data_IF_812223509912
#
_entry.id   IF_812223509912
#
_cell.length_a   1.000
_cell.length_b   1.000
_cell.length_c   1.000
_cell.angle_alpha   90.00
_cell.angle_beta   90.00
_cell.angle_gamma   90.00
#
_symmetry.space_group_name_H-M   'P 1'
#
loop_
_entity.id
_entity.type
_entity.pdbx_description
1 polymer ?
#
# COMPACT_ATOMS: atom_id res chain seq x y z
N UNK A 1 -33.99 25.57 7.46
CA UNK A 1 -32.94 25.20 6.10
C UNK A 1 -32.38 23.99 6.79
N UNK A 2 -32.39 23.42 5.71
CA UNK A 2 -31.96 21.98 5.58
C UNK A 2 -30.51 21.82 5.64
N UNK A 3 -29.95 20.99 6.57
CA UNK A 3 -28.78 21.20 6.76
C UNK A 3 -27.77 20.21 6.01
N UNK A 4 -28.52 19.25 5.10
CA UNK A 4 -28.04 18.51 4.51
C UNK A 4 -27.24 18.44 3.11
N UNK A 5 -27.64 20.56 2.45
CA UNK A 5 -27.07 20.69 1.64
C UNK A 5 -25.27 21.23 2.21
N UNK A 6 -24.91 21.02 3.15
CA UNK A 6 -23.90 21.90 3.59
C UNK A 6 -22.38 20.81 3.18
N UNK A 7 -22.36 18.77 2.84
CA UNK A 7 -21.64 18.60 2.85
C UNK A 7 -21.66 18.41 0.98
N UNK A 8 -20.48 19.96 0.95
CA UNK A 8 -19.65 19.74 -0.29
C UNK A 8 -18.88 18.70 -0.79
N UNK A 9 -19.41 17.77 -0.91
CA UNK A 9 -18.55 16.50 -1.08
C UNK A 9 -17.69 16.66 -2.61
N UNK A 10 -16.86 17.27 -2.29
CA UNK A 10 -15.41 17.29 -3.65
C UNK A 10 -15.62 15.67 -4.81
N UNK A 11 -16.69 16.01 -5.60
CA UNK A 11 -16.35 14.97 -6.28
C UNK A 11 -14.90 15.06 -7.30
N UNK A 12 -14.25 14.00 -6.84
CA UNK A 12 -12.63 13.81 -7.06
C UNK A 12 -13.40 13.72 -8.42
N UNK A 13 -12.24 13.88 -9.43
CA UNK A 13 -12.76 14.19 -10.72
C UNK A 13 -12.07 12.44 -11.38
N UNK A 14 -12.71 12.06 -12.27
CA UNK A 14 -12.62 10.87 -12.95
C UNK A 14 -11.39 10.70 -13.45
N UNK A 15 -10.88 11.24 -14.28
CA UNK A 15 -9.22 11.72 -14.28
C UNK A 15 -8.59 11.77 -13.21
N UNK A 16 -8.64 12.37 -12.03
CA UNK A 16 -7.43 12.49 -11.57
C UNK A 16 -7.33 11.34 -10.35
N UNK A 17 -8.58 10.16 -10.29
CA UNK A 17 -8.53 8.84 -10.09
C UNK A 17 -8.06 8.28 -10.95
N UNK A 18 -8.37 7.77 -11.88
CA UNK A 18 -7.41 7.28 -12.94
C UNK A 18 -5.87 7.38 -12.79
N UNK A 19 -5.34 8.28 -13.42
CA UNK A 19 -4.29 8.88 -12.69
C UNK A 19 -3.59 8.36 -11.74
N UNK A 20 -4.21 8.16 -10.65
CA UNK A 20 -3.57 7.78 -9.38
C UNK A 20 -3.66 6.34 -8.93
N UNK A 21 -4.96 5.57 -9.87
CA UNK A 21 -5.03 4.12 -9.91
C UNK A 21 -3.43 3.84 -10.86
N UNK A 22 -3.47 4.27 -12.07
CA UNK A 22 -2.26 4.32 -12.89
C UNK A 22 -0.97 4.21 -12.33
N UNK A 23 -0.71 5.49 -11.51
CA UNK A 23 -0.17 5.48 -10.55
C UNK A 23 0.41 4.22 -9.27
N UNK A 24 -0.41 3.80 -8.92
CA UNK A 24 -0.38 2.83 -7.49
C UNK A 24 -0.11 1.19 -8.25
N UNK A 25 -0.76 1.39 -9.75
CA UNK A 25 -0.59 0.18 -10.44
C UNK A 25 0.90 0.11 -10.97
N UNK A 26 1.65 1.06 -11.68
CA UNK A 26 2.72 1.25 -12.14
C UNK A 26 4.12 0.71 -11.02
N UNK A 27 3.69 1.76 -9.79
CA UNK A 27 4.80 1.47 -8.51
C UNK A 27 4.58 -0.15 -8.03
N UNK A 28 3.30 -1.26 -7.83
CA UNK A 28 3.32 -2.24 -7.69
C UNK A 28 3.77 -2.97 -8.74
N UNK A 29 4.11 -2.83 -9.75
CA UNK A 29 4.70 -3.93 -10.99
C UNK A 29 6.14 -3.31 -10.46
N UNK A 30 6.76 -2.27 -10.66
CA UNK A 30 8.17 -1.93 -10.41
C UNK A 30 8.04 -2.99 -8.48
N UNK A 31 7.66 -3.23 -7.77
CA UNK A 31 7.79 -4.04 -6.60
C UNK A 31 7.82 -5.38 -6.23
N UNK A 32 6.96 -5.79 -7.39
CA UNK A 32 6.67 -7.00 -7.23
C UNK A 32 7.82 -7.54 -8.47
N UNK A 33 8.00 -6.85 -9.35
CA UNK A 33 9.58 -7.02 -10.41
C UNK A 33 10.91 -7.14 -8.95
N UNK A 34 10.95 -6.29 -8.45
CA UNK A 34 11.93 -6.33 -6.99
C UNK A 34 12.50 -7.47 -6.41
N UNK A 35 10.69 -7.58 -6.10
CA UNK A 35 10.52 -8.83 -5.29
C UNK A 35 10.52 -10.01 -5.78
N UNK A 36 10.54 -10.62 -7.19
CA UNK A 36 10.84 -11.32 -8.03
C UNK A 36 12.31 -11.96 -8.62
N UNK A 37 12.89 -10.90 -8.81
CA UNK A 37 13.90 -10.93 -9.31
C UNK A 37 14.82 -11.32 -8.10
N UNK A 38 14.50 -10.95 -6.72
CA UNK A 38 15.37 -11.60 -5.54
C UNK A 38 15.14 -13.19 -5.24
N UNK A 39 13.58 -13.24 -5.23
CA UNK A 39 13.21 -14.92 -4.52
C UNK A 39 14.08 -16.07 -5.94
N UNK A 40 14.33 -15.47 -6.81
CA UNK A 40 14.38 -16.23 -8.36
C UNK A 40 16.46 -16.27 -7.74
N UNK A 41 16.41 -15.63 -7.03
CA UNK A 41 18.26 -15.88 -6.41
C UNK A 41 18.95 -16.44 -5.45
N UNK A 42 17.18 -16.43 -4.29
CA UNK A 42 17.26 -17.52 -3.35
C UNK A 42 16.95 -18.38 -3.53
N UNK A 43 15.98 -18.66 -4.17
CA UNK A 43 15.59 -20.10 -5.05
C UNK A 43 16.56 -21.10 -5.87
N UNK A 44 17.35 -19.99 -6.40
CA UNK A 44 18.93 -20.50 -7.16
C UNK A 44 18.40 -20.38 -8.24
N UNK A 45 17.80 -20.00 -9.36
CA UNK A 45 16.98 -19.53 -10.21
C UNK A 45 18.00 -18.50 -11.17
N UNK A 46 19.02 -19.02 -11.75
CA UNK A 46 19.94 -17.87 -12.56
C UNK A 46 20.14 -17.92 -14.25
N UNK A 47 20.01 -16.47 -14.53
CA UNK A 47 20.21 -16.43 -16.42
C UNK A 47 20.80 -14.82 -16.10
N UNK A 48 22.06 -14.61 -16.99
CA UNK A 48 22.80 -13.73 -17.11
C UNK A 48 21.87 -12.36 -17.20
N UNK A 49 20.98 -12.22 -17.52
CA UNK A 49 19.67 -10.92 -17.31
C UNK A 49 19.24 -10.82 -16.03
N UNK A 50 18.88 -12.10 -14.98
CA UNK A 50 18.51 -12.14 -13.93
C UNK A 50 19.92 -12.04 -12.94
N UNK A 51 21.25 -12.10 -13.03
CA UNK A 51 22.30 -11.44 -12.21
C UNK A 51 22.44 -10.07 -11.67
N UNK A 52 22.67 -9.83 -13.25
CA UNK A 52 22.86 -8.48 -13.48
C UNK A 52 20.97 -7.75 -13.01
N UNK A 53 20.42 -8.09 -13.07
CA UNK A 53 18.93 -7.12 -12.06
C UNK A 53 19.05 -7.30 -10.53
N UNK A 54 19.62 -8.50 -10.59
CA UNK A 54 19.52 -8.94 -8.77
C UNK A 54 20.86 -7.82 -8.28
N UNK A 55 22.19 -7.68 -9.01
CA UNK A 55 23.41 -6.78 -8.73
C UNK A 55 22.32 -5.47 -8.79
N UNK A 56 21.59 -4.94 -9.09
CA UNK A 56 21.10 -3.61 -9.85
C UNK A 56 20.05 -3.36 -8.30
N UNK A 57 19.42 -4.61 -8.20
CA UNK A 57 18.05 -4.40 -7.32
C UNK A 57 18.32 -5.31 -6.10
N UNK A 58 19.94 -5.39 -5.56
CA UNK A 58 20.20 -6.19 -4.50
C UNK A 58 19.90 -5.66 -3.32
N UNK A 59 18.59 -6.21 -2.55
CA UNK A 59 18.24 -6.04 -1.46
C UNK A 59 19.40 -6.98 -0.13
N UNK A 60 20.16 -5.79 0.39
CA UNK A 60 20.75 -6.60 1.43
C UNK A 60 19.68 -7.26 2.25
N UNK A 61 19.78 -8.54 3.07
CA UNK A 61 19.06 -8.97 3.91
C UNK A 61 18.70 -8.26 4.89
N UNK A 62 19.56 -7.50 5.45
CA UNK A 62 19.14 -6.94 6.53
C UNK A 62 17.75 -5.73 5.97
N UNK A 63 17.92 -5.36 4.85
CA UNK A 63 17.24 -4.12 4.21
C UNK A 63 16.13 -4.73 4.60
N UNK A 64 15.99 -5.89 3.46
CA UNK A 64 14.52 -6.92 4.02
C UNK A 64 13.88 -7.30 4.81
N UNK A 65 14.61 -7.30 6.53
CA UNK A 65 14.43 -7.63 7.38
C UNK A 65 13.63 -6.34 8.03
N UNK A 66 14.47 -5.02 7.70
CA UNK A 66 13.77 -3.80 8.06
C UNK A 66 12.24 -3.35 7.18
N UNK A 67 12.85 -3.66 5.99
CA UNK A 67 11.25 -3.21 4.86
C UNK A 67 10.50 -4.23 5.65
N UNK A 68 10.14 -5.40 5.90
CA UNK A 68 9.39 -6.30 6.28
C UNK A 68 8.71 -5.89 7.59
N UNK A 69 9.48 -5.52 8.63
CA UNK A 69 8.97 -5.09 10.01
C UNK A 69 8.57 -3.92 9.51
N UNK A 70 8.76 -3.06 8.79
CA UNK A 70 8.13 -1.47 8.23
C UNK A 70 6.67 -1.54 7.72
N UNK A 71 6.86 -2.46 7.19
CA UNK A 71 5.30 -3.15 6.20
C UNK A 71 4.34 -3.51 7.34
N UNK A 72 4.58 -4.26 8.36
CA UNK A 72 3.78 -5.06 8.99
C UNK A 72 4.01 -4.36 10.07
N UNK A 73 4.31 -3.11 10.54
CA UNK A 73 3.81 -2.32 11.89
C UNK A 73 3.13 -1.02 11.09
N UNK A 74 3.25 -0.89 9.80
CA UNK A 74 2.70 0.32 9.15
C UNK A 74 1.18 -0.09 9.12
N UNK A 75 1.25 -1.70 8.50
CA UNK A 75 0.16 -2.61 8.50
C UNK A 75 -0.81 -2.49 9.39
N UNK A 76 -0.19 -2.69 10.68
CA UNK A 76 -1.10 -3.19 11.57
C UNK A 76 -1.64 -1.79 12.60
N UNK A 77 -0.46 -0.73 12.13
CA UNK A 77 -0.92 1.14 12.83
C UNK A 77 -2.02 1.19 12.11
N UNK A 78 -2.13 0.61 10.66
CA UNK A 78 -3.74 1.25 9.79
C UNK A 78 -4.39 0.44 10.16
N UNK A 79 -4.46 -0.80 10.65
CA UNK A 79 -5.50 -1.46 10.99
C UNK A 79 -6.64 -1.65 12.31
N UNK A 80 -5.34 -1.27 12.95
CA UNK A 80 -5.89 -0.41 14.45
C UNK A 80 -6.58 0.85 14.60
N UNK A 81 -5.76 1.40 13.73
CA UNK A 81 -6.97 3.12 13.36
C UNK A 81 -8.11 2.92 12.84
N UNK A 82 -8.21 1.95 11.85
CA UNK A 82 -9.27 1.74 11.01
C UNK A 82 -10.67 1.21 11.97
N UNK A 83 -9.97 0.17 12.43
CA UNK A 83 -11.31 -0.46 13.59
C UNK A 83 -11.97 0.51 14.86
N UNK A 84 -10.85 1.36 15.17
CA UNK A 84 -10.93 2.11 16.16
C UNK A 84 -12.28 3.84 15.69
N UNK A 85 -11.60 3.79 14.59
CA UNK A 85 -12.64 4.85 14.03
C UNK A 85 -13.67 4.27 13.34
N UNK A 86 -13.73 2.89 12.90
CA UNK A 86 -15.07 2.44 12.47
C UNK A 86 -16.15 2.39 14.00
N UNK A 87 -15.42 1.72 14.71
CA UNK A 87 -16.34 1.61 16.50
C UNK A 87 -16.49 3.25 16.79
N UNK A 88 -15.64 4.31 16.63
CA UNK A 88 -15.78 5.60 17.08
C UNK A 88 -17.35 6.09 16.17
N UNK A 89 -16.85 5.86 15.02
CA UNK A 89 -18.20 6.12 13.75
C UNK A 89 -19.66 4.97 14.26
N UNK A 90 -19.86 4.12 14.83
CA UNK A 90 -21.31 3.08 15.27
C UNK A 90 -21.18 3.93 16.55
N UNK A 91 -20.45 4.25 17.79
CA UNK A 91 -20.60 4.78 18.95
C UNK A 91 -21.42 5.97 19.04
N UNK A 92 -21.54 7.37 17.84
CA UNK A 92 -21.48 8.31 17.48
C UNK A 92 -23.22 7.71 16.43
N UNK A 93 -23.47 7.18 16.13
CA UNK A 93 -24.64 7.03 15.35
C UNK A 93 -25.94 6.40 16.70
N UNK A 94 -25.40 5.44 17.33
CA UNK A 94 -26.12 4.67 18.58
C UNK A 94 -26.72 5.58 19.53
N UNK A 95 -26.01 7.09 19.73
CA UNK A 95 -25.83 8.38 20.66
C UNK A 95 -26.91 9.06 19.75
N UNK A 96 -27.44 9.27 18.62
CA UNK A 96 -28.32 10.09 18.08
C UNK A 96 -29.53 9.36 17.97
N UNK A 97 -29.93 8.09 18.73
CA UNK A 97 -31.42 7.97 18.98
C UNK A 97 -31.45 7.96 20.03
#
# INVERSE_FOLDING_TARGET
MDKDQLVIRKKTSLGSRIRRFVLLVLLWVVAIYIIAVNLCFIFGIYSDGLVVNYSLFNLSFHIYKLLGILIVGIGALITIYGVIHLRNLKRKVAHHE
#
